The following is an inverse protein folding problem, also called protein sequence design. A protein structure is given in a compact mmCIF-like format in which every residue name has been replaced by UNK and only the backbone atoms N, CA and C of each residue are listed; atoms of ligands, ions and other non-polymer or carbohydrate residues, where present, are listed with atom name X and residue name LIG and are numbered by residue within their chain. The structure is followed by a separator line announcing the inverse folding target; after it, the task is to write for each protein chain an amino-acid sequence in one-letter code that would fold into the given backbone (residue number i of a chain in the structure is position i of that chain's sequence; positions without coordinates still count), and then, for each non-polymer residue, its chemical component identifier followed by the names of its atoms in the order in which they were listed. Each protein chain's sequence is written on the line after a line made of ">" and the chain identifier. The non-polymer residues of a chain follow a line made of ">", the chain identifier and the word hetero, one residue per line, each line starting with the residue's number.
data_IF_506505229037
#
_entry.id   IF_506505229037
#
_cell.length_a   1.000
_cell.length_b   1.000
_cell.length_c   1.000
_cell.angle_alpha   90.00
_cell.angle_beta   90.00
_cell.angle_gamma   90.00
#
_symmetry.space_group_name_H-M   'P 1'
#
loop_
_entity.id
_entity.type
_entity.pdbx_description
1 polymer ?
#
# COMPACT_ATOMS: atom_id res chain seq x y z
N UNK A 1 18.45 6.28 -5.19
CA UNK A 1 17.18 7.26 -4.69
C UNK A 1 16.60 7.28 -3.55
N UNK A 2 16.85 7.39 -2.28
CA UNK A 2 16.49 6.99 -1.12
C UNK A 2 15.67 8.08 -0.57
N UNK A 3 14.29 8.18 -0.69
CA UNK A 3 13.58 9.04 -0.06
C UNK A 3 13.38 8.28 1.69
N UNK A 4 13.36 9.33 2.46
CA UNK A 4 13.22 9.55 3.85
C UNK A 4 11.64 9.71 4.12
N UNK A 5 10.79 8.77 4.18
CA UNK A 5 9.47 8.47 4.37
C UNK A 5 9.22 8.30 5.89
N UNK A 6 9.18 9.60 6.76
CA UNK A 6 8.35 9.29 7.95
C UNK A 6 9.42 9.56 8.81
N UNK A 7 9.29 10.36 10.24
CA UNK A 7 10.49 9.95 11.46
C UNK A 7 10.46 8.60 11.99
N UNK A 8 9.74 7.33 11.46
CA UNK A 8 9.59 6.46 12.03
C UNK A 8 10.82 5.97 11.80
N UNK A 9 11.63 5.10 12.66
CA UNK A 9 12.82 4.67 12.53
C UNK A 9 12.98 2.91 12.28
N UNK A 10 11.54 2.35 12.11
CA UNK A 10 11.34 0.86 11.38
C UNK A 10 11.54 0.89 10.66
N UNK A 11 11.34 -0.72 9.76
CA UNK A 11 11.94 -1.28 8.72
C UNK A 11 10.54 -1.03 7.55
N UNK A 12 11.47 -0.88 6.51
CA UNK A 12 10.02 -0.82 5.31
C UNK A 12 10.13 -2.54 4.94
N UNK A 13 8.69 -2.52 4.94
CA UNK A 13 8.13 -4.12 4.71
C UNK A 13 7.53 -3.94 3.13
N UNK A 14 7.46 -3.08 2.72
CA UNK A 14 6.36 -3.10 1.52
C UNK A 14 6.50 -2.02 0.43
N UNK A 15 7.04 -2.24 -0.44
CA UNK A 15 7.05 -1.02 -1.63
C UNK A 15 5.83 -1.68 -3.04
N UNK A 16 4.61 -0.59 -2.89
CA UNK A 16 4.18 -0.52 -4.59
C UNK A 16 4.27 0.43 -5.52
N UNK A 17 3.95 0.22 -6.84
CA UNK A 17 4.14 1.24 -7.79
C UNK A 17 2.97 1.26 -8.80
N UNK A 18 2.21 2.36 -9.04
CA UNK A 18 1.24 1.62 -10.05
C UNK A 18 1.55 2.86 -11.49
N UNK A 19 2.11 2.36 -12.55
CA UNK A 19 2.88 2.57 -14.09
C UNK A 19 1.51 3.36 -14.28
N UNK A 20 0.14 3.47 -14.00
CA UNK A 20 -0.48 4.55 -14.83
C UNK A 20 -0.08 5.81 -14.62
N UNK A 21 -1.40 6.42 -15.40
CA UNK A 21 -1.09 8.22 -15.92
C UNK A 21 -1.19 8.85 -14.11
N UNK A 22 -1.75 7.97 -13.37
CA UNK A 22 -1.96 8.75 -11.61
C UNK A 22 -0.91 8.33 -10.99
N UNK A 23 0.07 8.08 -11.45
CA UNK A 23 1.73 7.22 -10.85
C UNK A 23 1.62 7.84 -9.37
N UNK A 24 1.62 6.56 -8.61
CA UNK A 24 1.68 6.59 -7.00
C UNK A 24 2.15 5.59 -6.82
N UNK A 25 3.28 6.27 -5.66
CA UNK A 25 4.31 4.69 -5.08
C UNK A 25 3.92 4.99 -3.60
N UNK A 26 3.70 4.08 -3.09
CA UNK A 26 3.19 3.50 -1.49
C UNK A 26 4.01 2.85 -1.39
N UNK A 27 5.04 3.10 -0.07
CA UNK A 27 5.95 2.48 0.66
C UNK A 27 4.89 2.53 2.52
N UNK A 28 5.35 1.47 2.70
CA UNK A 28 5.02 0.74 4.26
C UNK A 28 5.86 0.30 5.06
N UNK A 29 5.75 0.59 6.02
CA UNK A 29 6.75 0.12 7.47
C UNK A 29 6.04 -1.11 8.05
N UNK A 30 6.73 -1.52 8.81
CA UNK A 30 5.83 -2.52 9.95
C UNK A 30 5.39 -2.15 11.14
N UNK A 31 5.10 -0.78 10.94
CA UNK A 31 4.47 -0.44 12.20
C UNK A 31 2.81 -0.34 11.81
N UNK A 32 2.77 -0.13 10.41
CA UNK A 32 1.79 -0.11 9.68
C UNK A 32 1.00 1.51 8.95
N UNK A 33 2.25 1.90 9.30
CA UNK A 33 2.20 3.91 8.71
C UNK A 33 2.11 3.44 7.34
N UNK A 34 1.60 3.99 6.36
CA UNK A 34 1.58 3.71 4.73
C UNK A 34 1.79 4.76 3.88
N UNK A 35 2.77 5.45 3.29
CA UNK A 35 3.24 6.69 2.87
C UNK A 35 3.25 6.51 1.12
N UNK A 36 1.98 7.32 0.33
CA UNK A 36 1.85 7.38 -0.62
C UNK A 36 2.31 8.81 -1.05
N UNK A 37 2.78 8.69 -2.25
CA UNK A 37 3.33 9.68 -3.32
C UNK A 37 3.44 10.00 -4.58
N UNK A 38 3.13 10.65 -4.90
CA UNK A 38 3.40 11.13 -6.93
C UNK A 38 4.49 11.76 -6.90
N UNK A 39 5.31 10.97 -7.69
CA UNK A 39 6.46 11.16 -8.31
C UNK A 39 6.74 12.02 -9.52
N UNK A 40 5.71 12.48 -9.62
CA UNK A 40 5.28 13.61 -10.78
C UNK A 40 5.11 14.88 -10.45
N UNK A 41 4.65 15.29 -9.42
CA UNK A 41 4.19 16.20 -8.79
C UNK A 41 5.68 17.11 -8.17
N UNK A 42 6.50 16.33 -7.72
CA UNK A 42 7.89 16.56 -7.47
C UNK A 42 8.54 17.18 -8.68
N UNK A 43 8.42 17.15 -10.07
CA UNK A 43 8.18 17.42 -11.21
C UNK A 43 7.96 18.75 -11.89
N UNK A 44 7.32 19.16 -11.33
CA UNK A 44 6.16 20.55 -11.51
C UNK A 44 6.16 21.57 -10.41
N UNK A 45 7.43 21.33 -9.77
CA UNK A 45 8.01 22.52 -8.94
C UNK A 45 9.41 22.83 -9.30
N UNK A 46 9.88 23.38 -10.83
CA UNK A 46 10.89 23.57 -11.27
C UNK A 46 11.33 25.10 -10.84
N UNK A 47 11.34 25.48 -9.44
CA UNK A 47 11.95 26.86 -8.97
C UNK A 47 13.01 26.48 -9.21
N UNK A 48 14.01 27.02 -9.78
CA UNK A 48 15.37 26.82 -10.18
C UNK A 48 16.11 25.73 -10.37
N UNK A 49 16.44 25.73 -12.02
CA UNK A 49 17.33 24.57 -12.08
C UNK A 49 18.83 25.32 -12.06
N UNK A 50 18.92 25.13 -10.81
CA UNK A 50 20.74 25.47 -10.28
C UNK A 50 20.79 24.33 -9.38
N UNK A 51 21.44 23.09 -9.99
CA UNK A 51 22.01 21.92 -8.86
C UNK A 51 20.82 21.44 -8.10
N UNK A 52 20.40 19.97 -8.55
CA UNK A 52 19.73 19.21 -7.67
C UNK A 52 19.97 18.90 -6.38
N UNK A 53 20.25 19.47 -5.28
CA UNK A 53 20.71 19.53 -4.16
C UNK A 53 20.28 18.27 -3.73
N UNK A 54 21.03 17.48 -2.98
CA UNK A 54 20.76 16.50 -1.98
C UNK A 54 19.59 16.64 -1.31
N UNK A 55 19.42 17.59 -0.76
CA UNK A 55 18.05 18.43 0.31
C UNK A 55 16.71 17.96 -0.84
N UNK A 56 16.50 18.45 -2.31
CA UNK A 56 15.29 18.38 -2.78
C UNK A 56 14.71 17.03 -3.09
N UNK A 57 16.25 15.89 -3.22
CA UNK A 57 15.04 14.71 -3.21
C UNK A 57 14.71 13.87 -1.86
N UNK A 58 14.88 15.15 -0.33
CA UNK A 58 14.46 14.78 0.92
C UNK A 58 12.98 15.67 0.86
N UNK A 59 12.71 16.15 -0.10
CA UNK A 59 11.46 17.16 0.34
C UNK A 59 10.37 16.43 0.68
N UNK A 60 9.55 16.08 2.06
CA UNK A 60 8.36 15.83 1.95
C UNK A 60 7.09 16.19 0.88
N UNK A 61 7.00 17.42 -0.14
CA UNK A 61 6.42 17.72 -0.84
C UNK A 61 6.07 16.83 -2.19
N UNK A 62 6.14 15.74 -1.65
CA UNK A 62 5.71 14.32 -2.89
C UNK A 62 4.96 13.84 -1.76
N UNK A 63 4.96 13.80 -0.58
CA UNK A 63 3.76 12.95 0.15
C UNK A 63 2.54 13.50 0.02
N UNK A 64 1.62 12.35 -0.73
CA UNK A 64 -0.14 12.86 -1.10
C UNK A 64 -0.88 12.51 0.56
N UNK A 65 -0.47 11.89 1.38
CA UNK A 65 -1.77 11.31 2.60
C UNK A 65 -0.58 9.96 3.07
N UNK A 66 -0.67 10.00 4.26
CA UNK A 66 -0.69 8.68 4.92
C UNK A 66 -1.70 8.44 5.45
N UNK A 67 -1.73 6.74 5.58
CA UNK A 67 -2.56 5.81 6.16
C UNK A 67 -1.75 5.10 7.36
N UNK A 68 -2.61 5.28 8.27
CA UNK A 68 -2.25 4.24 9.84
C UNK A 68 -3.38 2.89 9.55
N UNK A 69 -2.89 2.07 9.02
CA UNK A 69 -3.54 0.68 8.62
C UNK A 69 -3.70 -0.40 9.24
N UNK A 70 -2.08 -0.36 9.65
CA UNK A 70 -2.66 -2.20 11.15
C UNK A 70 -0.88 -2.07 11.68
N UNK A 71 -1.54 -1.52 13.29
CA UNK A 71 -0.83 -1.02 14.41
C UNK A 71 0.07 -2.29 15.06
N UNK A 72 1.15 -2.11 14.21
CA UNK A 72 2.46 -2.76 14.28
C UNK A 72 2.15 -4.16 13.83
N UNK A 73 1.75 -4.71 12.89
CA UNK A 73 1.45 -5.87 12.08
C UNK A 73 1.79 -5.94 10.50
N UNK A 74 1.86 -4.76 9.91
CA UNK A 74 1.77 -5.50 8.28
C UNK A 74 2.39 -5.81 7.71
N UNK A 75 2.39 -6.70 7.04
CA UNK A 75 3.35 -7.85 6.37
C UNK A 75 3.33 -7.85 4.67
N UNK A 76 2.41 -7.25 4.13
CA UNK A 76 2.62 -7.20 2.64
C UNK A 76 1.73 -5.55 2.29
N UNK A 77 1.68 -5.35 0.95
CA UNK A 77 1.45 -4.14 0.53
C UNK A 77 0.78 -4.54 -1.22
N UNK A 78 0.33 -4.03 -1.70
CA UNK A 78 -0.47 -4.53 -3.35
C UNK A 78 -0.97 -2.74 -3.71
N UNK A 79 -0.80 -2.76 -4.85
CA UNK A 79 -1.13 -1.35 -5.92
C UNK A 79 -1.80 -2.12 -7.04
N UNK A 80 -3.06 -1.64 -7.07
CA UNK A 80 -3.45 -2.53 -8.40
C UNK A 80 -3.18 -1.47 -9.68
N UNK A 81 -3.11 -2.12 -10.80
CA UNK A 81 -2.01 -1.20 -11.68
C UNK A 81 -3.06 -0.32 -12.58
N UNK A 82 -4.10 -0.59 -13.03
CA UNK A 82 -5.24 0.00 -13.37
C UNK A 82 -6.31 1.31 -13.00
N UNK A 83 -6.16 0.62 -11.37
CA UNK A 83 -7.42 0.84 -10.80
C UNK A 83 -7.22 1.72 -9.48
N UNK A 84 -7.40 2.69 -8.76
CA UNK A 84 -6.78 3.39 -7.34
C UNK A 84 -7.13 2.54 -6.46
N UNK A 85 -6.94 1.18 -6.60
CA UNK A 85 -6.89 0.07 -4.88
C UNK A 85 -5.89 -0.09 -4.67
N UNK A 86 -5.76 0.33 -3.27
CA UNK A 86 -4.36 -0.52 -2.44
C UNK A 86 -4.69 -1.54 -1.43
N UNK A 87 -4.24 -2.95 -1.58
CA UNK A 87 -4.24 -3.71 -0.52
C UNK A 87 -3.49 -4.00 0.39
N UNK A 88 -3.45 -3.82 1.70
CA UNK A 88 -2.64 -4.42 2.85
C UNK A 88 -2.96 -5.47 3.37
N UNK A 89 -1.96 -5.90 4.13
CA UNK A 89 -1.71 -7.29 4.69
C UNK A 89 -1.54 -6.99 5.51
N UNK A 90 -2.01 -8.02 7.18
CA UNK A 90 -1.26 -8.50 8.14
C UNK A 90 -1.01 -9.56 8.52
N UNK A 91 -0.13 -10.28 9.34
CA UNK A 91 0.08 -11.34 10.40
C UNK A 91 -1.25 -11.65 10.81
N UNK A 92 -1.45 -10.42 11.56
CA UNK A 92 -2.99 -10.55 12.38
C UNK A 92 -3.92 -10.89 11.83
N UNK A 93 -3.74 -11.65 10.34
CA UNK A 93 -5.17 -12.04 10.22
C UNK A 93 -6.30 -11.17 9.32
N UNK A 94 -5.83 -10.31 8.84
CA UNK A 94 -6.34 -8.75 8.27
C UNK A 94 -5.72 -8.56 6.88
N UNK A 95 -7.08 -8.10 6.12
CA UNK A 95 -6.77 -7.41 4.83
C UNK A 95 -7.29 -6.29 4.69
N UNK A 96 -6.96 -5.33 4.49
CA UNK A 96 -7.40 -4.05 4.14
C UNK A 96 -6.96 -3.20 2.68
N UNK A 97 -8.76 -2.54 2.44
CA UNK A 97 -8.02 -2.38 0.67
C UNK A 97 -8.81 -0.59 1.02
N UNK A 98 -8.40 0.13 0.49
CA UNK A 98 -8.37 1.83 0.46
C UNK A 98 -8.06 1.73 -1.14
N UNK A 99 -9.03 3.32 -0.78
CA UNK A 99 -9.44 4.19 -1.66
C UNK A 99 -7.89 5.10 -2.22
N UNK A 100 -7.32 4.80 -3.19
CA UNK A 100 -6.19 5.59 -3.53
C UNK A 100 -6.16 6.99 -3.92
N UNK A 101 -7.41 7.40 -4.93
CA UNK A 101 -8.01 8.26 -5.39
C UNK A 101 -8.84 9.69 -4.09
N UNK A 102 -9.47 8.66 -3.02
CA UNK A 102 -10.19 9.15 -2.01
C UNK A 102 -9.10 9.74 -1.04
N UNK A 103 -8.04 9.65 -1.05
CA UNK A 103 -6.94 10.24 -0.17
C UNK A 103 -6.71 8.86 1.10
N UNK A 104 -6.60 7.72 0.31
CA UNK A 104 -6.42 6.65 1.21
C UNK A 104 -8.05 6.19 2.42
N UNK A 105 -8.41 6.01 1.72
CA UNK A 105 -10.25 6.08 2.36
C UNK A 105 -10.22 4.29 2.77
N UNK A 106 -10.16 4.19 3.59
CA UNK A 106 -11.00 2.44 3.53
C UNK A 106 -12.10 2.01 3.00
N UNK A 107 -12.06 1.56 2.10
CA UNK A 107 -12.94 0.51 1.68
C UNK A 107 -13.82 -0.60 2.08
N UNK A 108 -12.69 -1.39 2.57
CA UNK A 108 -12.97 -2.73 2.95
C UNK A 108 -12.56 -3.20 3.71
N UNK A 109 -12.46 -4.19 4.96
CA UNK A 109 -11.46 -4.94 5.44
C UNK A 109 -12.32 -6.51 5.90
N UNK A 110 -10.88 -6.85 4.85
CA UNK A 110 -11.57 -8.96 5.63
C UNK A 110 -10.44 -9.15 6.84
N UNK A 111 -11.36 -9.84 7.18
CA UNK A 111 -10.99 -10.41 8.68
C UNK A 111 -11.18 -12.32 9.03
N UNK A 112 -10.27 -12.51 10.01
CA UNK A 112 -10.45 -13.94 10.80
C UNK A 112 -11.84 -13.83 11.35
N UNK A 113 -12.93 -14.83 10.87
CA UNK A 113 -14.13 -14.89 11.33
C UNK A 113 -14.42 -16.49 11.99
N UNK A 114 -14.33 -15.94 13.52
CA UNK A 114 -14.36 -17.69 14.68
C UNK A 114 -15.85 -18.05 13.53
N UNK A 115 -16.20 -18.56 13.06
CA UNK A 115 -17.51 -19.21 12.77
C UNK A 115 -17.23 -20.32 11.96
N UNK A 116 -18.00 -21.35 12.25
CA UNK A 116 -18.07 -23.15 11.73
C UNK A 116 -17.57 -22.55 10.22
N UNK A 117 -18.30 -22.10 10.02
CA UNK A 117 -18.97 -21.39 8.28
C UNK A 117 -18.55 -20.30 7.52
N UNK A 118 -17.19 -19.58 8.49
CA UNK A 118 -16.95 -18.08 8.47
C UNK A 118 -15.64 -18.56 7.53
N UNK A 119 -15.56 -17.58 6.29
CA UNK A 119 -14.29 -17.58 5.62
C UNK A 119 -13.10 -17.70 6.85
N UNK A 120 -12.04 -18.32 6.45
CA UNK A 120 -11.02 -18.74 7.46
C UNK A 120 -9.78 -17.88 6.56
N UNK A 121 -9.41 -17.18 7.08
CA UNK A 121 -7.89 -16.36 6.46
C UNK A 121 -6.43 -16.62 7.75
N UNK A 122 -5.74 -16.77 7.10
CA UNK A 122 -4.69 -17.43 7.55
C UNK A 122 -3.83 -16.18 8.01
N UNK A 123 -2.37 -16.03 8.99
CA UNK A 123 -1.80 -14.83 8.64
C UNK A 123 -1.30 -14.31 6.88
N UNK A 124 -1.63 -13.40 6.42
CA UNK A 124 -1.32 -13.01 5.19
C UNK A 124 0.37 -12.70 4.85
N UNK A 125 0.90 -13.40 4.58
CA UNK A 125 2.39 -13.07 4.26
C UNK A 125 2.76 -12.45 2.43
N UNK A 126 1.67 -12.27 1.62
CA UNK A 126 2.27 -11.90 0.72
C UNK A 126 0.80 -11.08 0.10
N UNK A 127 0.56 -10.18 -0.78
CA UNK A 127 -0.71 -9.76 -1.81
C UNK A 127 -0.19 -9.60 -3.09
N UNK A 128 -0.90 -9.83 -4.27
CA UNK A 128 -0.86 -9.89 -5.62
C UNK A 128 -2.30 -9.70 -6.31
N UNK A 129 -2.26 -8.08 -7.07
CA UNK A 129 -3.50 -7.05 -7.53
C UNK A 129 -3.25 -8.35 -8.68
N UNK A 130 -4.38 -9.00 -9.55
CA UNK A 130 -4.40 -9.26 -10.84
C UNK A 130 -4.11 -8.03 -11.85
N UNK A 131 -3.30 -7.78 -12.98
CA UNK A 131 -3.25 -7.11 -13.76
C UNK A 131 -4.14 -6.08 -14.41
N UNK A 132 -5.03 -7.01 -14.18
CA UNK A 132 -6.23 -5.92 -15.61
C UNK A 132 -7.37 -6.04 -14.42
N UNK A 133 -7.83 -7.01 -14.16
CA UNK A 133 -8.94 -7.66 -13.35
C UNK A 133 -8.78 -6.90 -11.81
N UNK A 134 -10.28 -6.51 -11.12
CA UNK A 134 -10.28 -6.57 -9.69
C UNK A 134 -10.01 -7.58 -8.53
N UNK A 135 -8.95 -8.71 -9.06
CA UNK A 135 -8.86 -9.86 -8.39
C UNK A 135 -7.94 -9.47 -7.44
N UNK A 136 -7.47 -9.77 -6.41
CA UNK A 136 -6.83 -9.63 -5.21
C UNK A 136 -6.56 -11.24 -4.78
N UNK A 137 -5.32 -11.87 -4.93
CA UNK A 137 -4.73 -12.77 -4.19
C UNK A 137 -4.39 -12.55 -2.82
N UNK A 138 -4.41 -13.58 -1.97
CA UNK A 138 -3.55 -13.48 -0.79
C UNK A 138 -3.38 -15.23 -0.05
N UNK A 139 -2.00 -14.42 -0.29
CA UNK A 139 -1.22 -16.15 0.31
C UNK A 139 -0.47 -15.77 1.96
N UNK A 140 -1.35 -17.19 2.85
CA UNK A 140 -1.27 -17.40 3.88
C UNK A 140 0.14 -18.09 4.14
N UNK A 141 0.94 -17.87 5.67
CA UNK A 141 1.96 -18.85 5.92
C UNK A 141 0.70 -19.88 6.46
N UNK A 142 -0.45 -20.43 6.42
CA UNK A 142 -0.54 -21.34 7.01
C UNK A 142 -0.86 -22.36 5.40
N UNK A 143 -0.90 -22.55 4.91
CA UNK A 143 -0.34 -22.79 3.56
C UNK A 143 -1.89 -22.64 2.69
N UNK A 144 -2.08 -21.67 2.81
CA UNK A 144 -3.67 -21.51 2.37
C UNK A 144 -3.36 -20.63 1.50
N UNK A 145 -4.34 -20.39 0.35
CA UNK A 145 -4.47 -19.26 -0.65
C UNK A 145 -5.94 -18.68 -0.70
N UNK A 146 -6.16 -17.53 -0.56
CA UNK A 146 -7.48 -17.06 -0.77
C UNK A 146 -7.05 -15.85 -1.82
N UNK A 147 -8.28 -16.54 -2.68
CA UNK A 147 -8.78 -15.32 -3.60
C UNK A 147 -10.20 -14.28 -3.56
N UNK A 148 -9.87 -13.18 -3.99
CA UNK A 148 -11.18 -12.29 -3.68
C UNK A 148 -11.34 -11.54 -5.04
N UNK A 149 -12.59 -11.53 -5.43
CA UNK A 149 -13.05 -11.13 -6.67
C UNK A 149 -13.96 -9.94 -5.79
N UNK A 150 -13.90 -8.90 -6.40
CA UNK A 150 -15.40 -7.91 -6.21
C UNK A 150 -16.48 -8.02 -7.57
N UNK A 151 -17.47 -8.66 -7.74
CA UNK A 151 -17.72 -8.34 -8.71
C UNK A 151 -19.28 -7.38 -8.07
N UNK A 152 -19.15 -6.43 -9.25
CA UNK A 152 -20.08 -4.96 -9.59
C UNK A 152 -21.23 -5.53 -10.46
#
# INVERSE_FOLDING_TARGET
>A
VVASFGASKSPIVAIGSQPTPQGAIAIANEEGDIWVSDPRRARTQPSAISAISSADLLSDSSCLYAIDSHRGSLSSLALHASSPLLATASRAQFIKLYDVAAAGREILTIRYFDGFLGPRIGPVSCLCFHPTKRILAAGSSDATLSIYAADI
#
